data_IF_697207590236
#
_entry.id   IF_697207590236
#
_cell.length_a   1.000
_cell.length_b   1.000
_cell.length_c   1.000
_cell.angle_alpha   90.00
_cell.angle_beta   90.00
_cell.angle_gamma   90.00
#
_symmetry.space_group_name_H-M   'P 1'
#
loop_
_entity.id
_entity.type
_entity.pdbx_description
1 polymer ?
#
# COMPACT_ATOMS: atom_id res chain seq x y z
N UNK A 1 4.75 -1.26 -25.28
CA UNK A 1 3.96 0.32 -25.38
C UNK A 1 3.68 0.43 -24.01
N UNK A 2 4.35 1.70 -23.59
CA UNK A 2 3.55 2.39 -22.59
C UNK A 2 2.37 2.93 -22.21
N UNK A 3 1.46 1.93 -21.15
CA UNK A 3 -0.09 1.79 -20.94
C UNK A 3 -0.09 3.42 -20.67
N UNK A 4 -1.36 3.47 -21.44
CA UNK A 4 -1.92 4.86 -21.59
C UNK A 4 -2.44 5.60 -20.35
N UNK A 5 -2.42 4.58 -19.40
CA UNK A 5 -2.46 4.91 -17.81
C UNK A 5 -0.95 5.96 -17.27
N UNK A 6 -0.10 5.02 -17.57
CA UNK A 6 1.60 5.78 -17.45
C UNK A 6 1.62 7.02 -17.99
N UNK A 7 0.99 7.21 -19.14
CA UNK A 7 1.80 8.52 -19.78
C UNK A 7 0.18 9.32 -18.95
N UNK A 8 -0.35 9.06 -18.66
CA UNK A 8 -1.33 10.20 -18.12
C UNK A 8 -0.66 10.67 -16.84
N UNK A 9 -0.44 9.75 -15.90
CA UNK A 9 0.18 10.20 -14.86
C UNK A 9 1.69 10.94 -14.95
N UNK A 10 2.46 10.35 -15.90
CA UNK A 10 3.53 11.66 -16.25
C UNK A 10 3.22 12.73 -16.38
N UNK A 11 1.87 13.33 -17.37
CA UNK A 11 1.38 14.24 -17.52
C UNK A 11 1.38 14.96 -16.27
N UNK A 12 0.30 14.35 -15.04
CA UNK A 12 -0.14 14.87 -13.87
C UNK A 12 1.20 15.25 -12.87
N UNK A 13 2.20 14.15 -13.10
CA UNK A 13 3.06 14.60 -11.96
C UNK A 13 4.03 15.78 -12.30
N UNK A 14 3.84 16.25 -13.86
CA UNK A 14 4.38 17.49 -13.97
C UNK A 14 3.52 18.99 -13.05
N UNK A 15 2.21 19.11 -12.55
CA UNK A 15 1.71 19.53 -11.61
C UNK A 15 2.43 19.29 -10.14
N UNK A 16 3.18 20.43 -9.87
CA UNK A 16 3.48 20.37 -8.18
C UNK A 16 3.24 19.89 -7.39
N UNK A 17 1.54 20.26 -7.54
CA UNK A 17 0.68 20.31 -6.09
C UNK A 17 0.03 18.68 -5.72
N UNK A 18 -0.10 18.49 -7.55
CA UNK A 18 -0.17 16.57 -7.52
C UNK A 18 1.00 15.93 -7.45
N UNK A 19 2.21 16.20 -7.55
CA UNK A 19 3.35 15.57 -7.30
C UNK A 19 3.95 15.34 -6.23
N UNK A 20 3.72 16.51 -5.42
CA UNK A 20 3.63 16.17 -3.63
C UNK A 20 2.92 15.43 -2.89
N UNK A 21 1.04 15.57 -3.35
CA UNK A 21 -0.06 14.55 -3.12
C UNK A 21 0.78 13.13 -3.29
N UNK A 22 0.84 12.77 -4.46
CA UNK A 22 1.30 11.74 -5.08
C UNK A 22 2.46 10.84 -4.14
N UNK A 23 3.56 11.76 -4.00
CA UNK A 23 4.79 11.24 -2.96
C UNK A 23 4.33 11.23 -1.79
N UNK A 24 3.49 12.05 -1.18
CA UNK A 24 2.60 11.74 0.49
C UNK A 24 2.47 10.83 0.59
N UNK A 25 1.50 9.92 -0.40
CA UNK A 25 0.50 8.98 -0.31
C UNK A 25 1.23 7.83 -0.65
N UNK A 26 2.54 7.54 -1.52
CA UNK A 26 3.22 6.30 -1.73
C UNK A 26 3.78 5.44 -0.52
N UNK A 27 3.28 5.57 0.43
CA UNK A 27 4.33 4.77 1.75
C UNK A 27 2.31 3.80 1.63
N UNK A 28 1.44 4.50 1.65
CA UNK A 28 -0.41 4.17 2.15
C UNK A 28 -0.47 3.28 1.07
N UNK A 29 -0.18 3.68 -0.35
CA UNK A 29 -0.17 2.86 -1.48
C UNK A 29 0.69 1.70 -1.67
N UNK A 30 1.88 1.89 -0.75
CA UNK A 30 2.46 0.69 -0.85
C UNK A 30 2.38 -0.73 0.22
N UNK A 31 1.88 -0.24 1.14
CA UNK A 31 0.77 -1.02 1.94
C UNK A 31 0.00 -1.48 1.92
N UNK A 32 -0.94 -0.62 0.98
CA UNK A 32 -2.19 -1.38 0.76
C UNK A 32 -2.01 -2.44 -0.28
N UNK A 33 -0.72 -2.11 -1.64
CA UNK A 33 -0.61 -2.87 -2.25
C UNK A 33 0.08 -4.48 -1.46
N UNK A 34 0.56 -4.52 -0.52
CA UNK A 34 1.02 -5.50 -0.22
C UNK A 34 0.17 -6.61 0.89
N UNK A 35 -0.56 -5.89 1.39
CA UNK A 35 -1.82 -6.43 1.55
C UNK A 35 -2.97 -6.80 0.70
N UNK A 36 -2.98 -6.43 -0.78
CA UNK A 36 -3.97 -6.86 -0.66
C UNK A 36 -3.40 -8.38 -2.03
N UNK A 37 -2.03 -7.97 -2.39
CA UNK A 37 -1.35 -8.91 -2.87
C UNK A 37 -1.06 -10.23 -1.98
N UNK A 38 -1.21 -9.59 -1.02
CA UNK A 38 -0.72 -10.98 0.12
C UNK A 38 -2.31 -11.62 0.59
N UNK A 39 -3.40 -10.99 0.46
CA UNK A 39 -4.73 -11.88 0.43
C UNK A 39 -5.13 -12.17 -0.93
N UNK A 40 -4.57 -12.33 -1.85
CA UNK A 40 -4.46 -12.64 -3.47
C UNK A 40 -4.31 -13.63 -3.65
N UNK A 41 -2.14 -13.77 -2.98
CA UNK A 41 -1.69 -14.99 -3.24
C UNK A 41 -2.04 -16.03 -2.53
N UNK A 42 -2.95 -16.18 -1.08
CA UNK A 42 -3.55 -16.91 -0.26
C UNK A 42 -4.75 -17.36 -0.76
N UNK A 43 -5.74 -16.69 -1.96
CA UNK A 43 -6.91 -17.01 -2.77
C UNK A 43 -7.92 -16.53 -1.57
N UNK A 44 -7.68 -15.35 -0.70
CA UNK A 44 -8.76 -15.16 0.38
C UNK A 44 -9.49 -13.91 0.00
N UNK A 45 -10.93 -13.95 0.17
CA UNK A 45 -11.82 -12.84 0.56
C UNK A 45 -11.27 -11.88 1.62
N UNK A 46 -11.43 -10.77 1.43
CA UNK A 46 -11.20 -9.27 2.74
C UNK A 46 -11.59 -10.19 3.88
N UNK A 47 -12.61 -10.55 4.32
CA UNK A 47 -13.55 -11.39 5.24
C UNK A 47 -12.50 -12.62 5.69
N UNK A 48 -12.30 -13.73 4.84
CA UNK A 48 -11.56 -14.41 5.33
C UNK A 48 -9.62 -14.36 5.91
N UNK A 49 -9.19 -12.91 5.16
CA UNK A 49 -8.35 -12.63 5.37
C UNK A 49 -8.43 -12.70 7.07
N UNK A 50 -9.16 -11.40 6.78
CA UNK A 50 -9.59 -10.72 8.35
C UNK A 50 -9.86 -11.85 9.62
N UNK A 51 -10.36 -12.35 9.36
CA UNK A 51 -10.89 -14.12 10.39
C UNK A 51 -9.32 -14.89 10.82
N UNK A 52 -8.72 -15.22 9.55
CA UNK A 52 -7.46 -15.29 9.96
C UNK A 52 -6.61 -14.67 10.64
N UNK A 53 -6.44 -13.07 10.20
CA UNK A 53 -5.75 -12.16 11.05
C UNK A 53 -6.20 -12.14 12.24
N UNK A 54 -7.50 -12.66 12.39
CA UNK A 54 -8.11 -12.44 13.99
C UNK A 54 -8.17 -10.95 14.06
N UNK A 55 -8.71 -10.13 13.13
CA UNK A 55 -9.19 -8.80 13.16
C UNK A 55 -10.90 -8.56 12.73
N UNK A 56 -11.34 -7.51 12.87
CA UNK A 56 -12.48 -7.05 12.34
C UNK A 56 -12.36 -6.90 10.56
N UNK A 57 -13.28 -7.30 9.89
CA UNK A 57 -13.42 -6.94 8.53
C UNK A 57 -12.91 -5.46 7.88
N UNK A 58 -13.04 -4.63 8.64
CA UNK A 58 -13.35 -3.04 8.89
C UNK A 58 -11.88 -2.83 8.83
N UNK A 59 -10.86 -3.54 9.39
CA UNK A 59 -9.16 -3.16 9.86
C UNK A 59 -8.82 -3.78 8.55
N UNK A 60 -9.07 -4.69 7.87
CA UNK A 60 -8.69 -5.82 6.52
C UNK A 60 -8.76 -4.25 4.98
N UNK A 61 -10.54 -3.87 5.64
CA UNK A 61 -11.05 -2.74 4.51
C UNK A 61 -10.25 -1.65 4.23
N UNK A 62 -9.88 -1.12 5.42
CA UNK A 62 -9.25 0.25 6.00
C UNK A 62 -7.60 0.14 5.25
N UNK A 63 -7.28 -0.89 5.56
CA UNK A 63 -5.59 -1.23 5.28
C UNK A 63 -5.73 -1.10 3.36
N UNK A 64 -6.85 -2.02 2.93
CA UNK A 64 -6.85 -2.37 1.92
C UNK A 64 -7.02 -0.99 0.86
N UNK A 65 -7.39 -0.07 1.40
CA UNK A 65 -7.97 1.35 0.76
C UNK A 65 -6.69 2.12 0.59
N UNK A 66 -5.73 2.38 0.93
CA UNK A 66 -5.08 3.16 0.96
C UNK A 66 -4.58 4.39 1.33
N UNK A 67 -5.98 4.60 2.23
CA UNK A 67 -6.57 6.15 2.81
C UNK A 67 -5.71 6.22 4.23
N UNK A 68 -5.12 5.65 4.66
CA UNK A 68 -4.50 6.03 5.68
C UNK A 68 -3.08 5.15 5.77
N UNK A 69 -2.08 5.14 6.61
CA UNK A 69 -0.78 4.88 7.17
C UNK A 69 -0.84 4.35 8.06
N UNK A 70 -0.99 2.86 8.35
CA UNK A 70 -1.49 2.07 9.67
C UNK A 70 -0.22 2.01 10.17
N UNK A 71 -0.31 1.84 11.58
CA UNK A 71 0.54 1.40 12.72
C UNK A 71 1.25 0.26 12.37
N UNK A 72 2.79 0.14 12.62
CA UNK A 72 3.96 -0.73 12.32
C UNK A 72 3.22 -1.22 13.53
N UNK A 73 2.78 -1.18 14.41
CA UNK A 73 1.89 -2.32 16.14
C UNK A 73 0.78 -3.12 15.14
N UNK A 74 -0.03 -2.70 14.19
CA UNK A 74 -0.95 -3.38 13.79
C UNK A 74 -0.51 -4.64 12.25
N UNK A 75 0.21 -3.73 11.74
CA UNK A 75 1.07 -4.32 11.34
C UNK A 75 1.47 -6.00 11.30
N UNK A 76 2.34 -5.28 12.45
CA UNK A 76 3.00 -6.91 13.39
C UNK A 76 1.67 -7.80 13.59
N UNK A 77 1.17 -7.14 14.32
CA UNK A 77 0.23 -7.92 15.71
C UNK A 77 -0.35 -8.80 14.06
N UNK A 78 -0.86 -8.12 12.51
CA UNK A 78 -1.71 -9.23 12.02
C UNK A 78 -0.58 -10.06 11.42
N UNK A 79 0.18 -9.87 10.81
CA UNK A 79 1.52 -10.60 10.40
C UNK A 79 2.11 -12.06 11.76
N UNK A 80 2.14 -11.54 12.77
CA UNK A 80 2.47 -12.51 13.79
C UNK A 80 1.18 -13.33 13.49
N UNK A 81 -0.23 -13.13 13.62
CA UNK A 81 -1.72 -14.24 13.47
C UNK A 81 -1.46 -14.88 11.98
N UNK A 82 -0.67 -14.35 11.00
CA UNK A 82 -0.57 -15.12 9.70
C UNK A 82 0.73 -16.05 9.81
N UNK A 83 1.49 -16.16 10.70
CA UNK A 83 2.69 -16.52 10.86
C UNK A 83 3.83 -16.02 10.21
N UNK A 84 3.62 -14.91 9.13
CA UNK A 84 4.46 -14.04 8.43
C UNK A 84 5.55 -12.99 9.22
N UNK A 85 6.20 -12.80 8.55
CA UNK A 85 7.37 -11.84 9.10
C UNK A 85 7.53 -10.47 7.69
N UNK A 86 7.59 -9.38 8.47
CA UNK A 86 7.52 -8.08 7.70
C UNK A 86 8.67 -7.55 7.15
N UNK A 87 9.04 -7.76 6.23
CA UNK A 87 10.43 -7.09 5.74
C UNK A 87 10.25 -5.71 4.96
N UNK A 88 11.22 -4.47 5.50
CA UNK A 88 11.50 -3.43 5.29
C UNK A 88 12.82 -3.18 4.56
N UNK A 89 12.93 -2.20 3.69
CA UNK A 89 13.71 -2.00 2.66
C UNK A 89 13.87 -0.43 2.55
N UNK A 90 14.90 0.09 2.46
CA UNK A 90 15.48 1.28 2.34
C UNK A 90 15.89 1.80 0.96
N UNK A 91 15.08 2.69 0.20
CA UNK A 91 15.73 2.63 -0.93
C UNK A 91 16.03 4.39 -1.42
N UNK A 92 16.57 4.54 -2.15
CA UNK A 92 17.28 6.08 -1.91
C UNK A 92 16.28 7.37 -2.51
N UNK A 93 15.54 8.27 -2.23
CA UNK A 93 14.51 8.98 -2.98
C UNK A 93 14.91 9.44 -4.29
N UNK A 94 14.10 9.39 -5.01
CA UNK A 94 14.53 9.66 -6.54
C UNK A 94 13.68 11.72 -6.36
N UNK A 95 14.89 12.06 -5.98
CA UNK A 95 14.99 13.36 -6.69
C UNK A 95 14.01 13.64 -7.47
N UNK A 96 12.94 14.69 -7.34
CA UNK A 96 11.97 15.06 -8.56
C UNK A 96 12.75 16.32 -9.05
N UNK A 97 13.55 16.04 -9.96
CA UNK A 97 14.02 17.51 -10.69
C UNK A 97 12.85 18.44 -10.72
N UNK A 98 12.93 18.90 -10.06
CA UNK A 98 11.94 20.40 -10.17
C UNK A 98 13.11 21.04 -10.68
N UNK A 99 13.23 21.31 -12.35
CA UNK A 99 13.89 22.44 -12.82
C UNK A 99 13.07 23.62 -13.37
#
# INVERSE_FOLDING_TARGET
MMSDLKKHLQEKMKNPAFARAWEEAELEYQISRAVIKLRLDMGLTQKQLAQKAEVPQSVIARLESGRHLPSLRSLKQIAKKLELHIVLDFKPQKKSAIV
#
